data_IF_517727188718
#
_entry.id   IF_517727188718
#
_cell.length_a   1.000
_cell.length_b   1.000
_cell.length_c   1.000
_cell.angle_alpha   90.00
_cell.angle_beta   90.00
_cell.angle_gamma   90.00
#
_symmetry.space_group_name_H-M   'P 1'
#
loop_
_entity.id
_entity.type
_entity.pdbx_description
1 polymer ?
#
# COMPACT_ATOMS: atom_id res chain seq x y z
N UNK A 1 -5.40 -1.78 5.37
CA UNK A 1 -6.03 -0.44 4.58
C UNK A 1 -6.77 0.67 5.33
N UNK A 2 -6.51 1.63 5.40
CA UNK A 2 -7.05 2.85 5.87
C UNK A 2 -7.72 3.90 4.85
N UNK A 3 -9.38 4.27 5.12
CA UNK A 3 -9.30 5.36 4.21
C UNK A 3 -9.54 6.48 4.89
N UNK A 4 -9.28 7.43 4.74
CA UNK A 4 -9.63 8.54 5.40
C UNK A 4 -11.11 9.37 4.88
N UNK A 5 -12.16 10.19 6.02
CA UNK A 5 -13.23 10.39 5.59
C UNK A 5 -13.17 11.44 4.68
N UNK A 6 -14.02 11.31 3.49
CA UNK A 6 -13.73 12.68 2.36
C UNK A 6 -14.42 13.43 2.01
N UNK A 7 -15.08 14.66 1.38
CA UNK A 7 -15.57 15.50 1.40
C UNK A 7 -16.69 14.85 0.13
N UNK A 8 -17.29 13.84 0.16
CA UNK A 8 -18.52 12.97 -0.60
C UNK A 8 -19.19 12.05 0.46
N UNK A 9 -18.50 12.44 1.92
CA UNK A 9 -19.72 11.95 2.94
C UNK A 9 -19.34 10.14 3.21
N UNK A 10 -17.73 9.48 2.72
CA UNK A 10 -17.83 8.63 2.92
C UNK A 10 -16.65 8.84 4.68
N UNK A 11 -17.38 7.88 5.58
CA UNK A 11 -16.22 7.65 7.01
C UNK A 11 -14.54 7.35 7.06
N UNK A 12 -14.26 7.70 7.76
CA UNK A 12 -12.86 6.77 7.48
C UNK A 12 -12.79 5.41 7.94
N UNK A 13 -12.44 4.35 7.36
CA UNK A 13 -12.52 2.92 7.21
C UNK A 13 -11.32 2.14 7.37
N UNK A 14 -10.93 1.57 8.43
CA UNK A 14 -10.20 0.34 8.56
C UNK A 14 -10.70 -1.12 8.31
N UNK A 15 -9.82 -1.12 7.12
CA UNK A 15 -9.75 -2.47 6.81
C UNK A 15 -8.70 -3.48 6.88
N UNK A 16 -8.75 -4.82 7.49
CA UNK A 16 -7.91 -5.90 7.60
C UNK A 16 -8.06 -6.78 6.63
N UNK A 17 -7.47 -7.12 5.76
CA UNK A 17 -7.73 -8.57 4.63
C UNK A 17 -7.19 -9.35 5.47
N UNK A 18 -8.03 -10.54 5.13
CA UNK A 18 -8.19 -11.75 6.50
C UNK A 18 -7.45 -12.53 5.76
N UNK A 19 -6.88 -12.98 4.84
CA UNK A 19 -6.14 -14.02 3.89
C UNK A 19 -5.41 -13.05 2.50
N UNK A 20 -4.16 -12.74 2.90
CA UNK A 20 -3.13 -12.42 1.82
C UNK A 20 -2.04 -13.67 1.65
N UNK A 21 -2.42 -14.28 0.43
CA UNK A 21 -1.14 -15.02 -0.07
C UNK A 21 -0.12 -14.64 -0.62
N UNK A 22 -0.19 -13.27 -1.12
CA UNK A 22 1.44 -12.98 -1.53
C UNK A 22 0.77 -11.12 -1.52
N UNK A 23 2.31 -10.48 -1.65
CA UNK A 23 2.52 -8.92 -1.46
C UNK A 23 3.73 -8.66 -2.13
N UNK A 24 3.82 -8.21 -3.20
CA UNK A 24 4.90 -7.73 -4.15
C UNK A 24 5.00 -6.32 -4.25
N UNK A 25 6.29 -5.18 -3.69
CA UNK A 25 6.15 -4.17 -4.61
C UNK A 25 6.93 -3.98 -5.71
N UNK A 26 7.06 -3.08 -6.85
CA UNK A 26 8.10 -2.82 -7.64
C UNK A 26 8.17 -1.85 -7.99
N UNK A 27 8.88 -0.91 -7.20
CA UNK A 27 9.69 0.02 -7.73
C UNK A 27 9.97 0.22 -9.11
N UNK A 28 9.58 1.59 -9.83
CA UNK A 28 10.19 1.97 -11.20
C UNK A 28 11.37 2.98 -10.43
N UNK A 29 11.81 3.01 -11.18
CA UNK A 29 13.36 3.86 -11.23
C UNK A 29 13.98 4.40 -12.70
N UNK A 30 13.96 5.82 -12.84
CA UNK A 30 14.31 6.55 -13.32
C UNK A 30 16.25 7.29 -13.50
N UNK A 31 16.62 6.57 -14.01
CA UNK A 31 18.31 7.05 -14.11
C UNK A 31 18.43 8.31 -15.21
N UNK A 32 19.33 9.11 -14.50
CA UNK A 32 19.86 10.40 -15.50
C UNK A 32 21.16 10.53 -15.20
N UNK A 33 22.05 10.06 -16.08
CA UNK A 33 23.38 10.21 -16.12
C UNK A 33 23.77 11.61 -16.67
N UNK A 34 25.03 12.68 -15.99
CA UNK A 34 24.68 13.52 -16.26
C UNK A 34 26.48 13.56 -16.69
N UNK A 35 26.77 14.01 -17.53
CA UNK A 35 28.07 13.44 -18.34
C UNK A 35 28.90 14.82 -18.19
N UNK A 36 30.06 14.99 -17.71
CA UNK A 36 31.05 16.68 -17.76
C UNK A 36 32.46 15.94 -18.70
N UNK A 37 32.75 16.93 -19.77
CA UNK A 37 33.98 16.84 -20.31
C UNK A 37 34.31 15.09 -21.18
N UNK A 38 33.30 14.45 -21.26
CA UNK A 38 32.99 12.97 -21.99
C UNK A 38 32.87 12.07 -20.88
N UNK A 39 33.34 11.77 -19.63
CA UNK A 39 33.06 10.83 -18.68
C UNK A 39 31.71 11.39 -17.73
N UNK A 40 31.47 10.43 -17.48
CA UNK A 40 30.02 10.04 -16.24
C UNK A 40 31.19 10.99 -15.32
N UNK A 41 30.10 12.23 -14.62
CA UNK A 41 30.34 12.89 -13.42
C UNK A 41 29.29 12.18 -12.61
N UNK A 42 28.14 12.38 -12.80
CA UNK A 42 27.06 11.80 -11.81
C UNK A 42 26.12 11.20 -12.49
N UNK A 43 24.95 10.28 -11.26
CA UNK A 43 24.18 9.46 -12.30
C UNK A 43 22.86 9.38 -10.76
N UNK A 44 21.60 10.80 -11.63
CA UNK A 44 20.61 11.00 -10.95
C UNK A 44 19.41 9.64 -10.59
N UNK A 45 19.20 9.53 -9.88
CA UNK A 45 17.86 8.06 -9.82
C UNK A 45 16.67 8.48 -9.30
N UNK A 46 15.18 8.70 -9.88
CA UNK A 46 14.46 9.09 -9.04
C UNK A 46 13.15 7.69 -9.37
N UNK A 47 12.58 7.61 -7.84
CA UNK A 47 12.03 6.15 -8.10
C UNK A 47 10.05 6.94 -8.88
N UNK A 48 9.73 6.50 -9.90
CA UNK A 48 8.57 6.80 -10.37
C UNK A 48 7.57 5.56 -10.55
N UNK A 49 6.32 6.57 -10.20
CA UNK A 49 4.73 5.10 -10.13
C UNK A 49 5.47 3.46 -9.44
N UNK A 50 5.84 3.66 -8.24
CA UNK A 50 6.10 2.15 -7.79
C UNK A 50 5.07 1.85 -7.46
N UNK A 51 4.69 0.53 -7.68
CA UNK A 51 3.34 -0.43 -7.94
C UNK A 51 3.50 -1.65 -6.66
N UNK A 52 2.30 -1.88 -5.84
CA UNK A 52 2.26 -3.23 -5.10
C UNK A 52 1.30 -4.15 -6.02
N UNK A 53 1.59 -5.53 -5.74
CA UNK A 53 0.83 -6.25 -6.47
C UNK A 53 0.25 -7.44 -5.27
N UNK A 54 -1.04 -7.16 -4.95
CA UNK A 54 -1.57 -8.11 -4.37
C UNK A 54 -2.50 -9.17 -4.41
N UNK A 55 -2.50 -10.04 -4.04
CA UNK A 55 -3.13 -11.27 -4.49
C UNK A 55 -3.71 -11.69 -2.48
N UNK A 56 -5.15 -11.78 -2.99
CA UNK A 56 -5.77 -12.51 -1.32
C UNK A 56 -6.91 -12.74 -1.70
N UNK A 57 -7.05 -14.00 -1.13
CA UNK A 57 -7.98 -14.95 -1.26
C UNK A 57 -9.80 -14.36 -1.87
N UNK A 58 -9.85 -13.06 -1.13
CA UNK A 58 -11.13 -12.33 -1.56
C UNK A 58 -10.56 -10.89 -0.86
N UNK A 59 -11.49 -9.65 -1.42
CA UNK A 59 -11.42 -8.41 -1.00
C UNK A 59 -12.76 -8.13 -0.55
N UNK A 60 -12.84 -7.36 0.98
CA UNK A 60 -14.02 -7.05 0.76
C UNK A 60 -14.65 -6.07 -0.08
N UNK A 61 -15.89 -6.69 -0.42
CA UNK A 61 -17.10 -5.47 -1.50
C UNK A 61 -16.71 -4.34 -1.09
N UNK A 62 -16.78 -3.64 0.34
CA UNK A 62 -16.50 -2.07 0.78
C UNK A 62 -15.57 -1.38 0.80
N UNK A 63 -14.48 -2.55 0.33
CA UNK A 63 -12.64 -1.82 -0.19
C UNK A 63 -12.67 -1.61 -1.26
N UNK A 64 -13.25 -2.74 -2.54
CA UNK A 64 -13.51 -2.79 -3.99
C UNK A 64 -14.20 -1.32 -4.04
N UNK A 65 -15.67 -1.10 -4.03
CA UNK A 65 -16.80 -0.29 -4.43
C UNK A 65 -15.89 1.15 -4.03
N UNK A 66 -14.74 1.31 -2.57
CA UNK A 66 -14.58 2.70 -2.54
C UNK A 66 -13.31 2.69 -3.11
N UNK A 67 -12.15 1.97 -3.65
CA UNK A 67 -11.00 2.37 -4.16
C UNK A 67 -11.34 1.69 -5.55
N UNK A 68 -12.55 1.47 -6.39
CA UNK A 68 -12.66 1.79 -7.78
C UNK A 68 -13.84 2.68 -8.15
N UNK A 69 -13.81 3.79 -6.63
CA UNK A 69 -14.85 4.64 -7.29
C UNK A 69 -16.18 4.09 -7.64
N UNK A 70 -16.99 3.48 -7.11
CA UNK A 70 -18.00 2.95 -7.96
C UNK A 70 -19.11 3.98 -7.00
N UNK A 71 -20.14 4.07 -7.85
CA UNK A 71 -21.18 4.42 -7.27
C UNK A 71 -22.26 4.17 -6.49
N UNK A 72 -22.36 3.73 -5.33
CA UNK A 72 -23.11 3.00 -4.95
C UNK A 72 -24.46 3.28 -3.90
N UNK A 73 -25.65 3.10 -4.30
CA UNK A 73 -27.15 3.13 -3.58
C UNK A 73 -27.53 1.70 -3.04
N UNK A 74 -27.70 2.14 -1.59
CA UNK A 74 -28.20 0.59 -0.78
C UNK A 74 -27.38 -0.68 -1.10
N UNK A 75 -28.08 -1.83 -2.08
CA UNK A 75 -27.41 -2.75 -2.43
C UNK A 75 -26.91 -2.82 -3.89
N UNK A 76 -26.99 -1.86 -4.32
CA UNK A 76 -26.23 -1.84 -5.77
C UNK A 76 -25.37 -0.50 -5.84
N UNK A 77 -24.28 -1.12 -6.73
CA UNK A 77 -23.05 -0.69 -6.94
C UNK A 77 -22.72 -0.42 -8.38
N UNK A 78 -22.37 0.45 -9.06
CA UNK A 78 -22.70 1.29 -10.74
C UNK A 78 -20.61 1.52 -10.85
N UNK A 79 -20.39 1.06 -12.09
CA UNK A 79 -19.25 1.38 -12.28
C UNK A 79 -19.33 2.52 -13.35
N UNK A 80 -18.85 3.26 -13.42
CA UNK A 80 -18.25 4.39 -14.01
C UNK A 80 -17.29 5.15 -14.95
N UNK A 81 -17.42 5.45 -16.32
CA UNK A 81 -16.75 5.62 -17.02
C UNK A 81 -15.39 6.44 -16.98
N UNK A 82 -15.50 7.28 -15.22
CA UNK A 82 -14.42 8.47 -15.00
C UNK A 82 -14.86 8.64 -13.60
N UNK A 83 -14.42 7.05 -12.67
CA UNK A 83 -14.65 6.58 -11.25
C UNK A 83 -13.92 7.85 -10.88
N UNK A 84 -13.88 8.70 -9.71
CA UNK A 84 -13.43 9.18 -8.46
C UNK A 84 -13.23 8.18 -7.74
N UNK A 85 -11.92 7.45 -7.83
CA UNK A 85 -11.09 6.60 -6.54
C UNK A 85 -10.43 7.19 -5.52
N UNK A 86 -11.13 6.56 -4.76
CA UNK A 86 -10.64 7.01 -3.12
C UNK A 86 -9.07 6.60 -2.89
N UNK A 87 -8.06 7.62 -2.27
CA UNK A 87 -6.87 7.82 -1.94
C UNK A 87 -7.03 6.65 -0.43
N UNK A 88 -6.11 5.90 -0.26
CA UNK A 88 -6.11 4.67 0.74
C UNK A 88 -4.91 4.63 1.18
N UNK A 89 -4.34 4.71 2.69
CA UNK A 89 -3.02 3.82 3.28
C UNK A 89 -3.24 2.31 3.02
N UNK A 90 -1.79 1.95 2.75
CA UNK A 90 -1.82 0.08 2.54
C UNK A 90 -0.71 0.02 4.02
N UNK A 91 -0.77 -0.86 4.62
CA UNK A 91 0.14 -1.73 5.93
C UNK A 91 0.24 -2.99 6.01
N UNK A 92 1.83 -3.50 5.86
CA UNK A 92 1.66 -5.16 5.73
C UNK A 92 3.14 -5.32 6.82
N UNK A 93 2.96 -6.53 6.65
CA UNK A 93 4.36 -6.38 7.62
C UNK A 93 4.75 -7.72 7.15
N UNK A 94 6.27 -8.24 7.31
CA UNK A 94 6.58 -9.46 7.08
C UNK A 94 7.63 -10.01 8.32
N UNK A 95 7.89 -11.19 8.46
CA UNK A 95 8.38 -12.03 9.51
C UNK A 95 9.98 -12.11 8.94
N UNK A 96 11.33 -11.60 9.61
CA UNK A 96 12.93 -12.33 9.02
C UNK A 96 13.21 -13.24 9.73
N UNK A 97 14.38 -14.11 8.97
CA UNK A 97 14.25 -15.39 9.42
C UNK A 97 15.40 -15.14 10.43
N UNK A 98 15.67 -14.31 11.46
CA UNK A 98 15.87 -13.79 13.17
C UNK A 98 15.03 -13.92 14.18
N UNK A 99 13.69 -13.59 13.64
CA UNK A 99 12.35 -13.81 14.00
C UNK A 99 12.21 -12.29 14.37
N UNK A 100 12.61 -10.69 14.12
CA UNK A 100 12.19 -10.15 14.20
C UNK A 100 11.44 -9.76 12.94
N UNK A 101 10.53 -8.18 12.85
CA UNK A 101 9.73 -8.09 12.04
C UNK A 101 10.00 -6.79 10.93
N UNK A 102 9.41 -6.78 10.24
CA UNK A 102 9.72 -5.47 9.49
C UNK A 102 8.11 -4.88 8.98
N UNK A 103 8.12 -3.69 9.23
CA UNK A 103 6.33 -3.05 8.91
C UNK A 103 6.29 -2.41 7.63
N UNK A 104 5.73 -2.18 6.78
CA UNK A 104 5.57 -1.73 5.77
C UNK A 104 4.35 -0.63 5.64
N UNK A 105 4.81 0.58 5.59
CA UNK A 105 3.71 1.60 5.30
C UNK A 105 3.61 2.49 3.83
N UNK A 106 3.07 2.28 3.16
CA UNK A 106 2.30 3.13 2.17
C UNK A 106 1.50 4.36 2.21
N UNK A 107 1.57 5.48 2.36
CA UNK A 107 0.77 6.26 2.58
C UNK A 107 -0.40 6.76 1.80
N UNK A 108 -0.18 6.99 0.87
CA UNK A 108 -0.95 7.39 -0.30
C UNK A 108 -1.04 6.45 -1.70
N UNK A 109 -2.13 5.56 -1.66
CA UNK A 109 -2.25 4.76 -2.90
C UNK A 109 -3.72 4.65 -3.80
N UNK A 110 -3.40 4.27 -4.68
CA UNK A 110 -5.09 3.92 -5.71
C UNK A 110 -4.89 2.62 -6.08
N UNK A 111 -6.00 1.88 -5.98
CA UNK A 111 -6.20 0.69 -6.68
C UNK A 111 -6.22 1.14 -8.03
N UNK A 112 -5.43 0.27 -9.00
CA UNK A 112 -5.20 0.32 -10.62
C UNK A 112 -6.56 -0.48 -10.94
N UNK A 113 -7.15 0.01 -12.29
CA UNK A 113 -7.87 -0.77 -13.09
C UNK A 113 -7.67 -2.12 -12.89
N UNK A 114 -8.67 -3.30 -12.59
CA UNK A 114 -8.03 -4.87 -13.36
C UNK A 114 -9.05 -4.83 -14.51
N UNK A 115 -8.13 -5.29 -15.89
CA UNK A 115 -8.89 -5.69 -17.17
C UNK A 115 -9.37 -7.14 -16.63
N UNK A 116 -8.68 -7.80 -16.11
CA UNK A 116 -9.53 -9.14 -15.73
C UNK A 116 -10.16 -9.66 -14.34
N UNK A 117 -11.28 -8.91 -14.92
CA UNK A 117 -12.19 -9.60 -13.56
C UNK A 117 -13.07 -11.19 -14.35
N UNK A 118 -12.48 -12.33 -13.86
CA UNK A 118 -12.71 -13.41 -14.25
C UNK A 118 -13.66 -14.42 -13.02
N UNK A 119 -15.47 -14.37 -13.49
CA UNK A 119 -16.10 -15.13 -12.54
C UNK A 119 -16.05 -16.49 -13.39
N UNK A 120 -15.68 -17.19 -12.27
CA UNK A 120 -16.05 -19.12 -12.46
C UNK A 120 -17.36 -19.40 -12.11
N UNK A 121 -17.87 -19.96 -12.64
CA UNK A 121 -19.08 -20.45 -12.25
C UNK A 121 -18.78 -21.93 -11.41
N UNK A 122 -19.40 -22.62 -10.57
CA UNK A 122 -19.14 -23.50 -9.85
C UNK A 122 -19.00 -24.74 -10.99
N UNK A 123 -17.62 -25.27 -10.47
CA UNK A 123 -17.31 -26.25 -11.33
C UNK A 123 -17.10 -27.58 -9.95
N UNK A 124 -16.71 -29.05 -10.42
CA UNK A 124 -16.77 -29.99 -9.69
C UNK A 124 -14.97 -30.02 -9.33
N UNK A 125 -14.07 -29.39 -9.67
CA UNK A 125 -13.05 -28.55 -9.35
C UNK A 125 -12.68 -27.84 -8.69
N UNK A 126 -11.97 -28.25 -7.49
CA UNK A 126 -11.85 -26.83 -6.13
C UNK A 126 -11.16 -25.61 -7.10
N UNK A 127 -11.44 -24.44 -7.40
CA UNK A 127 -11.09 -23.22 -7.62
C UNK A 127 -10.23 -22.47 -7.22
N UNK A 128 -8.91 -22.31 -7.08
CA UNK A 128 -8.52 -21.01 -5.90
C UNK A 128 -8.77 -20.01 -6.15
N UNK A 129 -9.80 -19.56 -5.09
CA UNK A 129 -10.27 -17.76 -4.78
C UNK A 129 -9.21 -17.32 -4.59
N UNK A 130 -8.33 -16.53 -5.59
CA UNK A 130 -7.56 -15.37 -5.56
C UNK A 130 -8.02 -14.59 -6.40
N UNK A 131 -7.86 -13.58 -5.78
CA UNK A 131 -7.63 -12.23 -6.25
C UNK A 131 -6.74 -11.41 -6.36
N UNK A 132 -6.03 -11.82 -7.88
CA UNK A 132 -4.79 -10.46 -7.74
C UNK A 132 -5.00 -8.86 -8.01
N UNK A 133 -4.47 -8.12 -7.60
CA UNK A 133 -4.95 -6.61 -8.17
C UNK A 133 -3.20 -5.81 -7.85
N UNK A 134 -3.38 -4.80 -8.64
CA UNK A 134 -2.96 -4.05 -8.49
C UNK A 134 -2.80 -2.36 -7.72
N UNK A 135 -1.74 -1.88 -6.54
CA UNK A 135 -2.37 -0.67 -6.25
C UNK A 135 -1.43 0.04 -6.56
N UNK A 136 -0.99 1.59 -7.47
CA UNK A 136 -0.07 2.61 -7.61
C UNK A 136 -0.34 3.45 -6.18
N UNK A 137 1.32 3.44 -6.01
CA UNK A 137 1.64 4.24 -4.83
C UNK A 137 2.13 5.44 -5.23
N UNK A 138 1.65 6.46 -4.63
CA UNK A 138 2.05 8.05 -4.58
C UNK A 138 2.40 8.74 -3.75
N UNK A 139 3.64 9.19 -4.04
CA UNK A 139 4.73 9.80 -2.98
C UNK A 139 3.28 11.23 -2.71
N UNK A 140 3.75 11.28 -1.31
CA UNK A 140 3.34 12.15 -0.41
C UNK A 140 3.75 13.24 -0.78
N UNK A 141 3.66 15.09 -0.26
CA UNK A 141 4.09 16.01 -0.72
C UNK A 141 5.29 16.37 -0.28
N UNK A 142 5.89 15.72 0.52
CA UNK A 142 7.06 15.36 1.05
C UNK A 142 7.96 14.46 0.33
N UNK A 143 7.19 13.78 -0.56
CA UNK A 143 8.00 12.69 -1.54
C UNK A 143 7.97 11.39 -0.73
N UNK A 144 7.41 11.14 0.06
CA UNK A 144 7.74 9.73 1.29
C UNK A 144 6.30 8.34 0.40
N UNK A 145 7.24 7.88 -0.52
CA UNK A 145 5.96 7.05 -0.93
C UNK A 145 6.29 5.84 -0.38
N UNK A 146 7.16 5.33 0.80
CA UNK A 146 7.35 4.08 1.25
C UNK A 146 7.66 4.80 2.84
N UNK A 147 7.19 3.58 4.26
CA UNK A 147 8.09 4.17 5.52
C UNK A 147 8.09 2.28 5.89
N UNK A 148 9.48 2.22 6.45
CA UNK A 148 10.23 0.79 7.13
C UNK A 148 10.32 1.24 8.16
N UNK A 149 9.84 0.17 9.34
CA UNK A 149 10.20 0.16 10.53
C UNK A 149 10.92 -1.40 10.32
N UNK A 150 12.05 -1.38 11.40
CA UNK A 150 12.65 -2.47 11.58
C UNK A 150 12.67 -2.82 12.90
N UNK A 151 11.95 -3.81 13.76
CA UNK A 151 12.21 -4.59 14.81
C UNK A 151 13.59 -4.91 15.58
N UNK A 152 14.29 -5.01 14.64
CA UNK A 152 15.47 -5.49 15.13
C UNK A 152 16.37 -4.17 15.58
N UNK A 153 17.21 -4.17 17.02
CA UNK A 153 18.04 -3.87 17.70
C UNK A 153 17.39 -2.99 18.52
N UNK A 154 16.03 -3.01 18.12
CA UNK A 154 15.13 -1.87 19.33
C UNK A 154 14.64 -2.32 20.38
N UNK A 155 15.19 -2.10 21.51
CA UNK A 155 14.69 -2.79 22.74
C UNK A 155 13.14 -2.99 23.51
N UNK A 156 12.00 -2.02 22.67
CA UNK A 156 10.82 -2.08 22.98
C UNK A 156 10.27 -1.50 21.58
N UNK A 157 10.42 -2.55 20.69
CA UNK A 157 9.82 -2.63 19.53
C UNK A 157 8.33 -1.91 19.47
N UNK A 158 7.67 -1.47 18.81
CA UNK A 158 6.04 -0.81 18.04
C UNK A 158 5.61 -2.56 17.94
N UNK A 159 4.05 -2.50 18.75
CA UNK A 159 3.52 -3.80 17.83
C UNK A 159 3.33 -3.46 16.53
N UNK A 160 2.43 -4.31 15.33
CA UNK A 160 2.08 -3.65 14.37
C UNK A 160 0.73 -2.62 14.23
N UNK A 161 0.15 -2.84 15.19
CA UNK A 161 -0.90 -2.30 15.73
C UNK A 161 -0.70 -0.93 15.94
N UNK A 162 0.38 -0.71 17.15
CA UNK A 162 0.54 0.45 17.64
C UNK A 162 1.26 1.70 15.92
N UNK A 163 2.12 0.70 15.30
CA UNK A 163 2.37 1.64 13.87
C UNK A 163 2.00 1.77 13.30
N UNK A 164 0.76 0.76 12.44
CA UNK A 164 0.15 1.29 11.96
C UNK A 164 -1.07 2.29 12.55
N UNK A 165 -1.49 2.77 13.71
CA UNK A 165 -2.27 3.66 14.29
C UNK A 165 -1.90 4.82 14.18
N UNK A 166 0.02 5.17 14.31
CA UNK A 166 0.17 6.42 13.55
C UNK A 166 0.38 6.69 12.53
N UNK A 167 -0.36 6.08 11.59
CA UNK A 167 -0.24 6.75 10.16
C UNK A 167 1.17 7.36 9.64
N UNK A 168 2.16 6.88 9.77
CA UNK A 168 3.59 7.67 9.45
C UNK A 168 3.51 7.96 8.24
N UNK A 169 2.76 9.61 7.84
CA UNK A 169 2.31 9.66 6.37
C UNK A 169 3.70 11.41 6.44
N UNK A 170 4.18 11.51 7.11
CA UNK A 170 5.16 13.12 7.15
C UNK A 170 6.15 12.73 7.47
N UNK A 171 7.44 13.57 7.37
CA UNK A 171 8.89 12.66 8.39
C UNK A 171 8.96 13.27 9.60
N UNK A 172 8.05 14.25 9.92
CA UNK A 172 7.98 14.29 11.39
C UNK A 172 7.87 12.84 12.28
N UNK A 173 6.33 12.37 11.62
CA UNK A 173 5.56 11.38 12.28
C UNK A 173 6.47 10.08 12.24
N UNK A 174 7.42 9.48 11.11
CA UNK A 174 8.41 9.12 10.66
C UNK A 174 9.56 8.98 11.86
N UNK A 175 10.33 10.46 11.93
CA UNK A 175 11.11 10.53 12.94
C UNK A 175 10.25 10.25 14.59
N UNK A 176 9.20 10.42 15.01
CA UNK A 176 8.87 10.28 15.96
C UNK A 176 8.44 8.87 16.28
N UNK A 177 9.05 7.59 15.47
CA UNK A 177 8.93 6.42 15.39
C UNK A 177 10.58 5.88 16.06
N UNK A 178 11.30 6.61 15.95
CA UNK A 178 12.62 6.13 16.89
C UNK A 178 12.14 6.55 18.44
N UNK A 179 11.29 7.17 18.88
CA UNK A 179 11.21 7.88 20.15
C UNK A 179 10.97 6.63 21.34
N UNK A 180 11.54 5.34 21.23
CA UNK A 180 12.23 4.10 21.94
C UNK A 180 13.80 4.59 21.81
N UNK A 181 14.16 5.13 23.27
CA UNK A 181 15.63 5.41 23.32
C UNK A 181 16.91 4.43 23.02
N UNK A 182 17.32 4.97 21.66
CA UNK A 182 18.13 4.29 21.33
C UNK A 182 19.58 3.55 22.60
N UNK A 183 19.47 2.51 23.51
CA UNK A 183 20.28 2.31 24.32
C UNK A 183 21.72 2.63 23.61
N UNK A 184 22.07 3.28 24.27
CA UNK A 184 23.95 3.76 24.26
C UNK A 184 24.62 2.39 24.53
#
# INVERSE_FOLDING_TARGET
>A
MHFDADDNGNEALDLQLPVVKSIGVKPSEQKQTIHASGVIYDTVSTVTEPTLSLTSVALPREFTDRADGAVKKGCAAADVAQPIKQTFACGYWCGNSDGSKTYYYHPQCKLSYSDDETHQTRTNTPVDPSVGRTVDIMPTDEGIWRVRYYTNGVTKPLTPQEFFEKQPNTLEKVMALDGAESAK
#
